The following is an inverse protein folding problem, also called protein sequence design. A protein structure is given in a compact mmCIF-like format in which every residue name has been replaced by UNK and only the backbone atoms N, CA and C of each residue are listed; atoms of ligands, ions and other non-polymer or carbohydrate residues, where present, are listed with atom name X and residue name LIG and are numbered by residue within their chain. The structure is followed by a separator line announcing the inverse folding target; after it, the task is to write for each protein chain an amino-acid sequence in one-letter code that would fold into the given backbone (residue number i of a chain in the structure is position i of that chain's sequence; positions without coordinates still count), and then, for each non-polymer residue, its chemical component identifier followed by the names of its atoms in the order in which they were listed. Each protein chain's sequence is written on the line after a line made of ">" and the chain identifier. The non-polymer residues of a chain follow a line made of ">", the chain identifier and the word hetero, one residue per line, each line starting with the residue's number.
data_IF_928994171969
#
_entry.id   IF_928994171969
#
_cell.length_a   1.000
_cell.length_b   1.000
_cell.length_c   1.000
_cell.angle_alpha   90.00
_cell.angle_beta   90.00
_cell.angle_gamma   90.00
#
_symmetry.space_group_name_H-M   'P 1'
#
loop_
_entity.id
_entity.type
_entity.pdbx_description
1 polymer ?
#
# COMPACT_ATOMS: atom_id res chain seq x y z
N UNK A 1 54.45 -12.99 38.86
CA UNK A 1 53.43 -13.07 38.42
C UNK A 1 53.50 -12.78 36.83
N UNK A 2 53.90 -13.41 35.65
CA UNK A 2 53.23 -13.37 34.05
C UNK A 2 51.89 -13.60 34.31
N UNK A 3 50.86 -12.45 34.32
CA UNK A 3 49.69 -12.94 34.09
C UNK A 3 49.74 -13.32 32.84
N UNK A 4 48.46 -14.32 32.21
CA UNK A 4 48.71 -15.13 31.00
C UNK A 4 47.86 -13.70 30.16
N UNK A 5 48.40 -13.44 29.46
CA UNK A 5 47.97 -12.98 28.23
C UNK A 5 46.47 -13.05 27.52
N UNK A 6 46.62 -14.33 27.75
CA UNK A 6 45.00 -14.67 26.85
C UNK A 6 43.99 -14.78 28.13
N UNK A 7 44.20 -14.84 29.13
CA UNK A 7 42.90 -13.97 30.48
C UNK A 7 42.49 -12.75 29.95
N UNK A 8 43.72 -12.03 29.74
CA UNK A 8 42.81 -10.74 29.79
C UNK A 8 42.55 -10.36 28.36
N UNK A 9 42.85 -10.92 27.10
CA UNK A 9 42.32 -11.01 25.95
C UNK A 9 40.55 -11.57 25.72
N UNK A 10 40.52 -12.73 26.40
CA UNK A 10 39.01 -13.34 27.01
C UNK A 10 38.12 -12.45 27.83
N UNK A 11 38.69 -11.66 28.38
CA UNK A 11 38.12 -10.76 29.52
C UNK A 11 37.59 -9.68 28.49
N UNK A 12 38.38 -8.92 27.83
CA UNK A 12 37.94 -8.06 26.72
C UNK A 12 37.06 -8.23 25.79
N UNK A 13 37.16 -9.71 25.18
CA UNK A 13 36.66 -10.12 23.72
C UNK A 13 34.99 -10.43 24.64
N UNK A 14 34.69 -11.14 25.93
CA UNK A 14 33.84 -11.13 26.60
C UNK A 14 33.37 -9.48 26.75
N UNK A 15 33.86 -8.57 27.36
CA UNK A 15 33.00 -7.09 27.40
C UNK A 15 32.67 -6.68 26.14
N UNK A 16 32.93 -6.60 25.17
CA UNK A 16 32.71 -6.55 23.99
C UNK A 16 31.63 -6.90 23.54
N UNK A 17 31.36 -8.63 24.09
CA UNK A 17 30.02 -9.27 23.93
C UNK A 17 29.13 -8.79 24.74
N UNK A 18 28.83 -8.57 25.57
CA UNK A 18 28.29 -8.30 26.97
C UNK A 18 27.82 -6.81 26.56
N UNK A 19 28.70 -5.86 26.20
CA UNK A 19 28.27 -4.33 25.72
C UNK A 19 27.17 -4.17 24.49
N UNK A 20 27.47 -5.70 23.46
CA UNK A 20 26.87 -5.93 22.60
C UNK A 20 25.21 -5.59 22.64
N UNK A 21 24.98 -6.93 23.50
CA UNK A 21 23.66 -7.06 24.05
C UNK A 21 23.10 -5.68 25.12
N UNK A 22 23.76 -4.95 25.59
CA UNK A 22 23.78 -4.08 26.75
C UNK A 22 23.32 -2.89 25.71
N UNK A 23 23.38 -2.41 24.81
CA UNK A 23 22.88 -1.47 23.76
C UNK A 23 21.63 -1.54 23.26
N UNK A 24 20.53 -0.99 23.44
CA UNK A 24 18.90 -1.17 22.75
C UNK A 24 18.95 -0.73 21.34
N UNK A 25 17.98 -1.52 20.95
CA UNK A 25 18.23 -2.12 19.43
C UNK A 25 17.95 -0.72 18.28
N UNK A 26 17.53 0.20 19.23
CA UNK A 26 17.37 1.37 18.31
C UNK A 26 18.19 2.65 19.18
N UNK A 27 18.95 3.27 18.40
CA UNK A 27 19.30 4.67 18.80
C UNK A 27 18.05 5.81 18.65
N UNK A 28 17.18 5.85 17.92
CA UNK A 28 16.16 6.57 18.31
C UNK A 28 14.92 5.59 17.81
N UNK A 29 13.94 5.53 18.56
CA UNK A 29 12.68 4.87 18.25
C UNK A 29 11.88 5.10 17.41
N UNK A 30 12.11 6.91 17.33
CA UNK A 30 11.29 7.44 16.55
C UNK A 30 9.78 7.24 17.40
N UNK A 31 8.51 8.01 17.00
CA UNK A 31 7.30 7.80 17.06
C UNK A 31 7.14 6.18 16.66
N UNK A 32 7.15 5.39 17.12
CA UNK A 32 6.38 4.05 16.54
C UNK A 32 5.56 4.34 16.27
N UNK A 33 4.82 2.89 15.15
CA UNK A 33 3.45 2.54 15.23
C UNK A 33 2.60 3.32 16.00
N UNK A 34 1.39 3.75 15.51
CA UNK A 34 0.42 4.34 16.57
C UNK A 34 -1.12 4.00 15.70
N UNK A 35 -1.57 3.44 16.25
CA UNK A 35 -3.02 2.83 16.41
C UNK A 35 -3.93 3.64 17.24
N UNK A 36 -4.83 4.63 16.78
CA UNK A 36 -6.10 4.97 17.55
C UNK A 36 -7.29 4.78 16.65
N UNK A 37 -7.80 4.06 17.74
CA UNK A 37 -9.63 3.31 17.25
C UNK A 37 -10.45 4.25 16.62
N UNK A 38 -11.22 4.48 15.69
CA UNK A 38 -12.18 5.71 15.15
C UNK A 38 -12.72 6.11 16.55
N UNK A 39 -12.91 7.44 16.90
CA UNK A 39 -13.23 7.65 17.79
C UNK A 39 -14.72 7.67 17.80
N UNK A 40 -15.72 7.64 19.34
CA UNK A 40 -16.99 7.51 19.37
C UNK A 40 -17.71 8.76 18.36
N UNK A 41 -17.39 9.95 18.41
CA UNK A 41 -17.70 11.14 17.85
C UNK A 41 -18.14 11.04 16.29
N UNK A 42 -16.97 10.17 15.83
CA UNK A 42 -16.51 9.86 14.80
C UNK A 42 -18.75 9.13 13.92
N UNK A 43 -18.88 7.84 14.67
CA UNK A 43 -20.27 7.38 14.21
C UNK A 43 -21.30 8.10 14.88
N UNK A 44 -20.99 8.77 15.89
CA UNK A 44 -22.27 9.68 16.36
C UNK A 44 -22.82 11.05 15.21
N UNK A 45 -21.80 10.79 14.54
CA UNK A 45 -22.04 12.49 13.59
C UNK A 45 -22.61 11.61 12.05
N UNK A 46 -22.03 10.55 11.92
CA UNK A 46 -22.48 9.53 10.77
C UNK A 46 -23.78 9.16 11.11
N UNK A 47 -23.93 8.32 12.30
CA UNK A 47 -25.30 8.46 12.66
C UNK A 47 -26.62 9.47 13.02
N UNK A 48 -26.03 11.02 13.06
CA UNK A 48 -26.66 12.15 13.00
C UNK A 48 -27.16 12.48 11.35
N UNK A 49 -26.48 11.98 10.32
CA UNK A 49 -27.02 11.72 8.95
C UNK A 49 -27.21 10.40 8.52
N UNK A 50 -28.37 9.53 9.64
CA UNK A 50 -28.59 8.38 9.16
C UNK A 50 -27.58 7.68 7.95
N UNK A 51 -26.21 7.47 8.45
CA UNK A 51 -25.33 6.47 7.93
C UNK A 51 -24.17 6.07 9.03
N UNK A 52 -24.07 4.67 8.30
CA UNK A 52 -22.73 3.85 9.21
C UNK A 52 -21.43 4.01 8.48
N UNK A 53 -21.38 4.35 7.69
CA UNK A 53 -19.88 5.05 6.48
C UNK A 53 -19.74 6.15 5.84
N UNK A 54 -18.52 6.70 5.54
CA UNK A 54 -18.53 7.71 4.87
C UNK A 54 -18.78 7.20 3.26
N UNK A 55 -18.74 6.17 2.95
CA UNK A 55 -18.99 5.65 1.42
C UNK A 55 -20.78 5.80 1.19
N UNK A 56 -21.08 5.84 2.76
CA UNK A 56 -22.79 6.04 2.13
C UNK A 56 -23.41 7.66 2.24
N UNK A 57 -22.70 8.83 2.63
CA UNK A 57 -23.28 9.78 2.34
C UNK A 57 -22.13 10.62 1.55
N UNK A 58 -22.44 11.53 0.24
CA UNK A 58 -21.55 12.29 -0.21
C UNK A 58 -21.78 13.89 0.60
N UNK A 59 -19.61 13.96 0.71
CA UNK A 59 -19.66 15.19 1.82
C UNK A 59 -20.14 16.28 0.84
N UNK A 60 -19.61 17.50 1.63
CA UNK A 60 -19.68 19.18 0.60
C UNK A 60 -18.40 19.30 0.07
N UNK A 61 -17.68 18.96 0.57
CA UNK A 61 -16.31 19.28 0.52
C UNK A 61 -15.54 18.17 0.64
N UNK A 62 -14.38 17.53 0.29
CA UNK A 62 -13.21 17.13 0.12
C UNK A 62 -11.92 17.86 0.23
N UNK A 63 -11.10 17.84 1.38
CA UNK A 63 -10.15 18.56 1.83
C UNK A 63 -8.76 17.90 2.25
N UNK A 64 -7.43 18.02 1.50
CA UNK A 64 -6.51 17.24 1.86
C UNK A 64 -5.05 17.99 2.70
N UNK A 65 -4.91 17.28 4.01
CA UNK A 65 -4.02 17.47 4.59
C UNK A 65 -2.49 17.10 5.05
N UNK A 66 -1.60 17.99 4.52
CA UNK A 66 -0.10 17.32 4.88
C UNK A 66 0.32 17.94 6.24
N UNK A 67 0.93 17.31 7.25
CA UNK A 67 1.53 17.51 8.31
C UNK A 67 2.75 16.61 8.55
N UNK A 68 3.88 17.27 9.21
CA UNK A 68 4.90 17.06 9.15
C UNK A 68 5.50 16.97 10.70
N UNK A 69 5.72 15.67 11.24
CA UNK A 69 6.50 15.40 12.79
C UNK A 69 7.22 15.20 12.92
N UNK A 70 8.90 15.84 13.58
CA UNK A 70 9.66 15.50 13.88
C UNK A 70 10.35 14.99 15.30
N UNK A 71 9.66 15.10 16.02
CA UNK A 71 9.83 14.87 17.68
C UNK A 71 8.10 13.72 18.07
N UNK A 72 8.27 12.85 18.91
CA UNK A 72 7.40 12.75 19.92
C UNK A 72 6.56 13.76 20.17
N UNK A 73 6.47 14.25 20.69
CA UNK A 73 6.04 16.01 21.20
C UNK A 73 5.43 16.54 19.98
N UNK A 74 5.76 16.90 18.99
CA UNK A 74 4.47 17.13 17.52
C UNK A 74 4.33 16.12 17.21
N UNK A 75 4.58 14.76 17.25
CA UNK A 75 3.30 14.10 17.00
C UNK A 75 2.12 14.24 17.67
N UNK A 76 2.50 13.93 18.99
CA UNK A 76 0.96 13.56 19.73
C UNK A 76 0.43 14.88 20.03
N UNK A 77 0.98 15.96 19.85
CA UNK A 77 0.19 17.33 19.85
C UNK A 77 -0.53 17.34 18.42
N UNK A 78 0.05 16.46 17.63
CA UNK A 78 -0.67 16.67 15.86
C UNK A 78 -1.77 15.80 16.15
N UNK A 79 -1.46 14.35 16.89
CA UNK A 79 -2.62 13.56 17.04
C UNK A 79 -3.63 13.66 18.16
N UNK A 80 -3.41 14.41 19.12
CA UNK A 80 -4.43 14.84 19.88
C UNK A 80 -4.97 16.17 19.54
N UNK A 81 -4.59 16.71 18.45
CA UNK A 81 -5.58 17.96 18.11
C UNK A 81 -6.73 16.72 17.11
N UNK A 82 -6.11 15.84 16.12
CA UNK A 82 -7.43 15.47 15.22
C UNK A 82 -7.94 14.21 15.91
N UNK A 83 -7.66 13.75 16.93
CA UNK A 83 -7.92 12.48 18.02
C UNK A 83 -9.37 13.54 18.82
N UNK A 84 -9.37 14.94 18.81
CA UNK A 84 -10.44 15.87 19.17
C UNK A 84 -11.57 16.10 18.07
N UNK A 85 -11.20 15.60 16.96
CA UNK A 85 -11.73 15.52 16.15
C UNK A 85 -12.80 14.19 15.61
N UNK A 86 -14.11 13.95 14.58
CA UNK A 86 -14.40 12.68 14.57
C UNK A 86 -13.61 12.27 13.68
N UNK A 87 -12.97 11.13 13.87
CA UNK A 87 -11.75 10.46 12.47
C UNK A 87 -12.56 9.10 12.56
N UNK A 88 -11.84 8.54 11.71
CA UNK A 88 -11.81 7.16 11.59
C UNK A 88 -10.31 6.50 11.83
N UNK A 89 -9.96 5.08 11.65
CA UNK A 89 -9.05 4.93 12.55
C UNK A 89 -7.53 5.34 11.68
N UNK A 90 -6.67 5.76 13.09
CA UNK A 90 -5.28 6.46 12.86
C UNK A 90 -4.45 5.04 12.73
N UNK A 91 -3.76 5.49 11.30
CA UNK A 91 -2.97 4.41 11.55
C UNK A 91 -1.53 5.17 10.72
N UNK A 92 -0.64 5.06 11.66
CA UNK A 92 0.38 5.35 11.60
C UNK A 92 1.77 4.36 11.63
N UNK A 93 2.61 4.56 10.73
CA UNK A 93 3.78 3.38 10.20
C UNK A 93 5.12 4.47 10.68
N UNK A 94 6.06 3.53 11.32
CA UNK A 94 7.10 4.18 11.90
C UNK A 94 7.84 4.61 10.26
N UNK A 95 8.21 5.88 10.26
CA UNK A 95 8.62 6.60 9.18
C UNK A 95 7.96 6.63 7.79
N UNK A 96 7.21 5.59 7.62
CA UNK A 96 6.52 5.87 6.53
C UNK A 96 5.08 7.03 6.74
N UNK A 97 5.00 7.30 8.07
CA UNK A 97 3.68 8.15 8.17
C UNK A 97 2.63 7.19 8.12
N UNK A 98 1.46 8.02 8.28
CA UNK A 98 0.07 7.49 7.76
C UNK A 98 -1.32 8.21 6.79
N UNK A 99 -2.71 7.97 6.78
CA UNK A 99 -3.24 8.49 6.02
C UNK A 99 -4.91 7.99 6.60
N UNK A 100 -5.22 9.21 6.88
CA UNK A 100 -6.59 9.07 7.77
C UNK A 100 -7.80 10.30 7.55
N UNK A 101 -8.78 9.82 7.79
CA UNK A 101 -10.03 10.95 7.67
C UNK A 101 -10.78 11.58 8.49
N UNK A 102 -10.87 12.66 8.46
CA UNK A 102 -11.56 13.64 9.61
C UNK A 102 -13.22 14.13 9.19
N UNK A 103 -13.79 14.26 10.18
CA UNK A 103 -15.16 15.22 9.53
C UNK A 103 -15.09 16.29 10.28
N UNK A 104 -15.59 17.75 9.07
CA UNK A 104 -15.52 18.57 9.67
C UNK A 104 -17.21 18.67 9.52
N UNK A 105 -17.66 19.27 10.36
CA UNK A 105 -19.00 19.68 10.17
C UNK A 105 -19.36 20.98 10.67
N UNK A 106 -18.14 21.91 10.47
CA UNK A 106 -17.90 23.63 10.50
C UNK A 106 -16.43 23.57 10.37
N UNK A 107 -15.47 24.22 9.03
CA UNK A 107 -14.92 24.44 8.66
C UNK A 107 -14.20 25.87 9.14
N UNK A 108 -15.13 26.59 9.58
CA UNK A 108 -14.33 27.91 10.08
C UNK A 108 -13.91 28.24 11.69
N UNK A 109 -12.29 28.50 10.86
CA UNK A 109 -11.82 28.26 11.99
C UNK A 109 -10.92 26.68 11.99
N UNK A 110 -11.14 25.60 11.42
CA UNK A 110 -10.31 24.62 11.39
C UNK A 110 -8.81 25.33 10.79
N UNK A 111 -8.58 26.07 9.92
CA UNK A 111 -7.22 26.06 9.30
C UNK A 111 -6.46 26.92 10.43
N UNK A 112 -7.28 28.06 11.04
CA UNK A 112 -6.72 28.63 12.39
C UNK A 112 -6.03 27.73 13.23
N UNK A 113 -6.75 27.09 13.34
CA UNK A 113 -6.51 25.71 14.75
C UNK A 113 -5.77 24.50 14.32
N UNK A 114 -5.26 24.72 12.95
CA UNK A 114 -4.21 23.39 12.49
C UNK A 114 -2.96 23.54 13.33
N UNK A 115 -2.45 22.69 13.73
CA UNK A 115 -0.95 22.29 14.29
C UNK A 115 -0.42 23.17 13.21
N UNK A 116 1.16 23.71 13.74
CA UNK A 116 1.80 24.84 13.14
C UNK A 116 2.69 24.05 11.56
N UNK A 117 2.31 22.24 12.06
CA UNK A 117 3.00 21.31 11.06
C UNK A 117 2.29 20.85 10.22
N UNK A 118 1.24 21.35 10.23
CA UNK A 118 0.29 20.73 9.19
C UNK A 118 -0.10 22.20 8.09
N UNK A 119 -0.89 21.71 6.95
CA UNK A 119 -1.19 22.94 5.78
C UNK A 119 -2.03 21.95 4.74
N UNK A 120 -3.38 22.44 4.24
CA UNK A 120 -4.29 22.27 3.66
C UNK A 120 -3.44 22.36 1.96
N UNK A 121 -3.54 21.32 1.47
CA UNK A 121 -3.09 21.11 0.22
C UNK A 121 -3.96 21.60 -1.17
N UNK A 122 -5.04 20.63 -0.71
CA UNK A 122 -6.42 20.73 -1.59
C UNK A 122 -7.82 20.74 -0.70
N UNK A 123 -8.30 21.61 -1.67
CA UNK A 123 -9.63 21.79 -1.14
C UNK A 123 -10.64 21.52 -2.96
N UNK A 124 -11.81 20.50 -2.57
CA UNK A 124 -12.49 20.46 -3.46
C UNK A 124 -14.38 20.47 -3.01
N UNK A 125 -15.10 20.93 -3.82
CA UNK A 125 -16.40 21.45 -3.52
C UNK A 125 -16.95 19.52 -4.45
N UNK A 126 -17.87 18.93 -3.51
CA UNK A 126 -18.39 17.64 -4.03
C UNK A 126 -19.61 17.17 -4.82
N UNK A 127 -20.58 18.95 -4.67
CA UNK A 127 -21.79 19.02 -5.08
C UNK A 127 -21.45 18.30 -6.48
N UNK A 128 -22.06 17.22 -6.64
CA UNK A 128 -22.59 16.94 -8.53
C UNK A 128 -23.31 17.90 -8.80
N UNK A 129 -22.53 19.37 -9.28
CA UNK A 129 -23.56 20.08 -10.18
C UNK A 129 -23.76 19.59 -11.68
N UNK A 130 -24.53 18.81 -11.98
CA UNK A 130 -25.01 18.67 -13.29
C UNK A 130 -25.58 19.94 -13.78
N UNK A 131 -24.64 20.42 -15.37
CA UNK A 131 -25.18 21.75 -15.66
C UNK A 131 -26.60 21.39 -15.79
N UNK A 132 -27.55 22.77 -15.69
CA UNK A 132 -28.83 23.00 -16.49
C UNK A 132 -29.34 22.16 -17.92
N UNK A 133 -28.02 22.17 -18.39
CA UNK A 133 -28.16 21.33 -20.15
C UNK A 133 -28.36 19.76 -19.85
N UNK A 134 -27.64 19.52 -18.64
CA UNK A 134 -27.62 17.86 -18.45
C UNK A 134 -28.67 17.60 -18.00
N UNK A 135 -29.39 18.59 -17.17
CA UNK A 135 -30.82 18.12 -16.31
C UNK A 135 -31.40 18.33 -17.62
N UNK A 136 -31.75 19.43 -18.19
CA UNK A 136 -32.86 19.32 -19.24
C UNK A 136 -32.57 18.12 -20.61
N UNK A 137 -31.31 17.65 -20.50
CA UNK A 137 -31.55 16.12 -21.25
C UNK A 137 -32.53 15.15 -20.87
N UNK A 138 -31.91 15.01 -19.22
CA UNK A 138 -32.65 14.12 -18.36
C UNK A 138 -33.91 13.89 -18.71
N UNK A 139 -34.38 15.27 -18.25
CA UNK A 139 -35.66 15.58 -18.51
C UNK A 139 -36.48 14.29 -19.60
N UNK A 140 -35.76 15.16 -21.06
CA UNK A 140 -36.30 14.87 -21.91
C UNK A 140 -36.73 13.24 -22.67
N UNK A 141 -35.36 12.73 -22.59
CA UNK A 141 -35.05 11.25 -22.48
C UNK A 141 -36.23 10.48 -21.34
N UNK A 142 -36.52 11.03 -20.10
CA UNK A 142 -37.38 10.22 -19.10
C UNK A 142 -38.83 11.00 -19.81
N UNK A 143 -38.67 11.44 -20.33
CA UNK A 143 -40.52 11.43 -20.92
C UNK A 143 -40.38 10.99 -22.43
N UNK A 144 -39.64 10.69 -23.00
CA UNK A 144 -39.71 10.18 -24.29
C UNK A 144 -39.61 8.58 -24.11
N UNK A 145 -39.18 7.98 -22.80
CA UNK A 145 -39.15 6.33 -22.49
C UNK A 145 -40.70 6.31 -21.60
N UNK A 146 -40.84 7.31 -20.97
CA UNK A 146 -42.35 7.42 -20.84
C UNK A 146 -43.70 7.12 -21.62
N UNK A 147 -43.18 8.08 -22.63
CA UNK A 147 -44.58 7.61 -24.23
C UNK A 147 -44.20 6.00 -24.19
N UNK A 148 -42.69 6.33 -25.12
CA UNK A 148 -42.33 4.39 -25.50
C UNK A 148 -43.28 3.25 -25.03
N UNK A 149 -43.20 3.53 -23.11
CA UNK A 149 -43.77 2.78 -22.35
C UNK A 149 -45.22 2.38 -22.59
N UNK A 150 -46.28 3.68 -22.94
CA UNK A 150 -47.33 4.02 -22.84
C UNK A 150 -47.80 3.11 -24.29
N UNK A 151 -46.89 3.14 -25.01
CA UNK A 151 -47.76 2.53 -26.73
C UNK A 151 -46.81 0.70 -26.54
N UNK A 152 -46.51 0.52 -25.70
CA UNK A 152 -45.86 -1.16 -25.86
C UNK A 152 -47.10 -2.04 -25.16
N UNK A 153 -47.44 -2.91 -25.99
CA UNK A 153 -48.22 -3.97 -25.71
C UNK A 153 -47.96 -5.33 -24.83
N UNK A 154 -46.24 -5.49 -25.19
CA UNK A 154 -45.53 -6.83 -24.71
C UNK A 154 -45.37 -6.90 -23.30
N UNK A 155 -45.82 -7.48 -22.75
CA UNK A 155 -45.30 -7.32 -21.01
C UNK A 155 -43.84 -7.33 -20.90
N UNK A 156 -42.83 -8.34 -21.58
CA UNK A 156 -42.00 -8.48 -21.20
C UNK A 156 -41.47 -7.50 -21.85
N UNK A 157 -41.04 -6.66 -23.31
CA UNK A 157 -40.77 -5.65 -23.78
C UNK A 157 -41.12 -4.31 -22.63
N UNK A 158 -42.28 -4.19 -22.56
CA UNK A 158 -42.83 -3.41 -21.59
C UNK A 158 -41.97 -3.49 -20.47
N UNK A 159 -41.40 -4.25 -20.09
CA UNK A 159 -41.14 -4.26 -18.38
C UNK A 159 -39.44 -4.05 -18.71
N UNK A 160 -38.67 -4.43 -19.91
CA UNK A 160 -37.42 -3.86 -20.03
C UNK A 160 -37.51 -2.18 -19.96
N UNK A 161 -38.41 -1.81 -20.88
CA UNK A 161 -38.77 0.20 -20.68
C UNK A 161 -38.81 0.73 -19.75
N UNK A 162 -39.81 -0.26 -18.89
CA UNK A 162 -40.00 0.65 -17.47
C UNK A 162 -38.74 0.32 -16.72
N UNK A 163 -37.86 -0.69 -16.58
CA UNK A 163 -36.78 -0.77 -15.86
C UNK A 163 -35.72 0.65 -16.14
N UNK A 164 -35.81 0.78 -17.51
CA UNK A 164 -35.06 2.01 -18.06
C UNK A 164 -35.87 3.10 -17.69
N UNK A 165 -37.01 3.49 -16.90
CA UNK A 165 -37.69 4.42 -17.10
C UNK A 165 -37.58 4.75 -15.03
N UNK A 166 -37.44 3.87 -14.71
CA UNK A 166 -36.79 3.92 -13.46
C UNK A 166 -35.64 4.58 -13.34
N UNK A 167 -34.43 3.81 -13.60
CA UNK A 167 -33.22 3.96 -13.62
C UNK A 167 -33.05 6.04 -14.07
N UNK A 168 -33.85 6.05 -15.05
CA UNK A 168 -33.67 7.63 -15.09
C UNK A 168 -34.16 8.46 -14.62
N UNK A 169 -35.59 7.86 -13.88
CA UNK A 169 -35.70 8.60 -12.76
C UNK A 169 -35.30 9.11 -11.75
N UNK A 170 -34.25 7.65 -11.40
CA UNK A 170 -33.19 7.59 -10.25
C UNK A 170 -32.45 8.44 -10.54
N UNK A 171 -32.30 8.43 -11.46
CA UNK A 171 -31.13 9.24 -12.60
C UNK A 171 -31.06 10.94 -12.34
N UNK A 172 -32.43 11.37 -12.62
CA UNK A 172 -32.78 12.50 -12.58
C UNK A 172 -33.13 13.34 -10.91
N UNK A 173 -33.53 12.56 -10.30
CA UNK A 173 -33.41 13.10 -9.03
C UNK A 173 -31.89 12.94 -7.98
N UNK A 174 -31.02 12.28 -8.76
CA UNK A 174 -29.87 12.58 -8.32
C UNK A 174 -29.56 13.85 -8.53
N UNK A 175 -29.10 13.87 -10.26
CA UNK A 175 -28.87 15.55 -10.66
C UNK A 175 -29.28 16.66 -10.38
N UNK A 176 -30.93 16.54 -9.93
CA UNK A 176 -31.69 17.50 -8.81
C UNK A 176 -31.53 17.25 -7.48
N UNK A 177 -30.80 16.94 -7.41
CA UNK A 177 -30.45 16.79 -5.56
C UNK A 177 -31.42 16.37 -4.62
N UNK A 178 -32.65 15.62 -5.50
CA UNK A 178 -33.62 14.83 -4.68
C UNK A 178 -33.63 13.52 -4.14
N UNK A 179 -32.17 13.04 -4.32
CA UNK A 179 -31.63 12.05 -4.04
C UNK A 179 -30.16 11.85 -4.12
N UNK A 180 -29.63 11.34 -3.71
CA UNK A 180 -27.95 11.55 -3.33
C UNK A 180 -27.42 9.48 -3.02
N UNK A 181 -26.17 9.50 -3.78
CA UNK A 181 -25.73 7.92 -3.70
C UNK A 181 -25.74 7.79 -2.43
N UNK A 182 -25.41 8.67 -1.56
CA UNK A 182 -25.98 8.43 0.05
C UNK A 182 -26.65 10.13 0.21
N UNK A 183 -27.06 10.23 1.63
CA UNK A 183 -27.39 11.20 1.67
C UNK A 183 -26.60 13.07 1.92
N UNK A 184 -27.40 13.89 1.07
CA UNK A 184 -26.05 14.64 0.95
C UNK A 184 -25.58 15.50 2.82
N UNK A 185 -23.90 14.95 2.93
CA UNK A 185 -24.16 15.65 4.43
C UNK A 185 -23.62 16.64 4.45
N UNK A 186 -23.93 17.76 5.28
CA UNK A 186 -23.31 18.92 5.40
C UNK A 186 -21.74 19.00 6.37
N UNK A 187 -21.18 18.19 5.55
CA UNK A 187 -19.64 18.16 5.99
C UNK A 187 -18.89 18.04 5.19
N UNK A 188 -17.46 17.92 5.75
CA UNK A 188 -16.58 18.16 4.81
C UNK A 188 -15.49 17.21 5.52
N UNK A 189 -14.83 16.57 4.40
CA UNK A 189 -14.07 15.12 4.95
C UNK A 189 -12.75 15.60 4.52
N UNK A 190 -12.12 15.22 5.86
CA UNK A 190 -10.64 15.92 5.70
C UNK A 190 -9.44 14.53 5.51
N UNK A 191 -8.52 14.58 4.42
CA UNK A 191 -7.86 13.57 4.41
C UNK A 191 -6.44 13.95 5.10
N UNK A 192 -6.23 13.15 5.79
CA UNK A 192 -4.58 13.94 6.83
C UNK A 192 -3.91 13.14 6.49
N UNK A 193 -2.54 13.58 6.10
CA UNK A 193 -1.65 12.77 6.01
C UNK A 193 -0.21 13.27 6.89
N UNK A 194 0.08 12.12 7.75
CA UNK A 194 1.54 12.72 8.28
C UNK A 194 2.57 11.97 8.51
N UNK A 195 3.43 12.75 8.12
CA UNK A 195 5.05 11.91 7.75
C UNK A 195 5.76 12.41 8.63
N UNK A 196 6.82 11.66 9.14
CA UNK A 196 8.10 11.72 10.33
C UNK A 196 9.24 11.04 10.41
N UNK A 197 10.12 11.10 10.92
CA UNK A 197 11.40 10.44 11.01
C UNK A 197 11.50 8.59 11.21
N UNK A 198 12.18 8.10 10.25
CA UNK A 198 12.17 6.69 10.32
C UNK A 198 12.79 6.69 11.80
N UNK A 199 12.77 5.22 12.98
CA UNK A 199 13.86 4.82 13.70
C UNK A 199 15.29 4.82 13.11
N UNK A 200 16.15 4.99 13.85
CA UNK A 200 17.67 4.90 13.75
C UNK A 200 18.16 3.82 14.74
N UNK A 201 18.79 2.67 13.81
CA UNK A 201 19.53 1.45 14.74
C UNK A 201 20.88 1.13 15.15
N UNK A 202 21.08 0.74 16.50
CA UNK A 202 22.12 0.14 16.61
C UNK A 202 22.94 -0.84 16.18
N UNK A 203 21.90 -1.78 15.32
CA UNK A 203 22.92 -3.03 14.95
C UNK A 203 23.91 -2.51 14.26
N UNK A 204 23.94 -1.69 13.22
CA UNK A 204 25.85 -1.18 13.24
C UNK A 204 26.56 -1.35 14.46
N UNK A 205 26.51 -0.79 15.20
CA UNK A 205 27.38 -0.91 16.59
C UNK A 205 27.62 -1.91 17.24
N UNK A 206 26.27 -2.23 17.56
CA UNK A 206 26.07 -4.01 17.68
C UNK A 206 27.53 -5.10 17.04
N UNK A 207 27.31 -4.83 15.71
CA UNK A 207 28.03 -5.34 15.10
C UNK A 207 29.89 -5.11 14.88
N UNK A 208 29.88 -3.71 15.04
CA UNK A 208 31.04 -3.79 15.46
C UNK A 208 31.80 -3.85 16.73
N UNK A 209 31.21 -4.29 17.87
CA UNK A 209 31.45 -4.81 19.13
C UNK A 209 31.76 -5.93 18.73
N UNK A 210 30.51 -6.98 18.32
CA UNK A 210 30.65 -8.45 17.81
C UNK A 210 32.06 -8.68 16.77
N UNK A 211 32.44 -8.10 16.12
CA UNK A 211 33.52 -8.26 14.98
C UNK A 211 34.77 -7.83 15.68
N UNK A 212 34.81 -6.66 16.96
CA UNK A 212 35.94 -6.80 17.52
C UNK A 212 36.13 -7.98 18.56
N UNK A 213 34.95 -8.58 18.88
CA UNK A 213 34.96 -9.80 19.96
C UNK A 213 35.74 -11.07 19.06
N UNK A 214 35.34 -11.06 17.80
CA UNK A 214 36.00 -12.52 16.78
C UNK A 214 37.36 -12.08 16.49
N UNK A 215 38.13 -10.61 16.42
CA UNK A 215 39.43 -9.95 16.35
C UNK A 215 40.45 -10.67 17.42
N UNK A 216 39.39 -9.93 18.62
CA UNK A 216 40.33 -10.54 20.03
C UNK A 216 40.29 -11.80 20.46
N UNK A 217 39.27 -13.15 19.92
CA UNK A 217 39.47 -14.33 20.11
C UNK A 217 40.38 -15.09 18.95
N UNK A 218 40.55 -14.35 17.81
CA UNK A 218 41.52 -14.65 17.11
C UNK A 218 43.13 -14.22 17.61
N UNK A 219 43.36 -12.93 18.02
CA UNK A 219 44.55 -13.08 19.07
C UNK A 219 44.70 -14.01 20.04
N UNK A 220 43.33 -14.26 20.80
CA UNK A 220 43.58 -15.01 21.97
C UNK A 220 44.28 -16.72 20.99
N UNK A 221 43.60 -16.88 20.26
CA UNK A 221 43.99 -18.30 19.65
C UNK A 221 45.35 -18.26 19.10
N UNK A 222 46.19 -17.49 18.53
CA UNK A 222 47.38 -16.81 18.25
C UNK A 222 48.66 -17.41 19.07
N UNK A 223 47.94 -16.63 20.29
CA UNK A 223 48.78 -16.61 21.41
C UNK A 223 48.09 -17.56 22.90
N UNK A 224 47.34 -18.47 22.61
CA UNK A 224 47.31 -19.56 23.57
C UNK A 224 48.53 -20.88 22.94
N UNK A 225 48.80 -20.96 24.37
CA UNK A 225 49.90 -22.44 24.01
C UNK A 225 48.49 -23.85 24.61
N UNK A 226 47.81 -23.39 25.45
CA UNK A 226 46.50 -24.77 25.37
C UNK A 226 45.43 -25.05 24.37
N UNK A 227 45.51 -26.49 24.20
CA UNK A 227 44.65 -26.70 23.29
C UNK A 227 43.00 -26.29 23.58
N UNK A 228 42.45 -26.56 25.00
CA UNK A 228 41.05 -26.26 25.40
C UNK A 228 41.13 -24.87 25.66
N UNK A 229 42.11 -23.74 25.59
CA UNK A 229 41.76 -22.47 25.18
C UNK A 229 41.31 -21.78 23.84
N UNK A 230 42.15 -22.87 22.90
CA UNK A 230 42.09 -22.64 21.73
C UNK A 230 40.94 -23.10 20.98
N UNK A 231 40.05 -23.62 21.34
CA UNK A 231 38.97 -24.37 21.53
C UNK A 231 37.70 -22.93 21.72
N UNK A 232 37.98 -22.41 22.93
CA UNK A 232 37.03 -21.94 23.60
C UNK A 232 37.44 -20.52 22.34
N UNK A 233 38.26 -20.16 22.06
CA UNK A 233 38.51 -18.76 21.12
C UNK A 233 37.90 -19.13 20.03
N UNK A 234 38.28 -20.39 19.45
CA UNK A 234 37.50 -21.27 17.84
C UNK A 234 35.80 -20.86 18.20
N UNK A 235 35.28 -20.95 19.02
CA UNK A 235 34.16 -20.92 19.32
C UNK A 235 33.44 -19.33 19.47
N UNK A 236 34.45 -18.67 20.08
CA UNK A 236 34.01 -17.23 19.97
C UNK A 236 34.26 -16.12 18.85
N UNK A 237 34.96 -17.02 17.82
CA UNK A 237 35.04 -16.39 16.36
C UNK A 237 34.18 -17.31 15.82
N UNK A 238 33.65 -18.17 15.75
CA UNK A 238 32.34 -18.94 15.03
C UNK A 238 31.35 -18.01 15.63
N UNK A 239 31.07 -17.47 16.71
CA UNK A 239 29.60 -16.91 16.71
C UNK A 239 29.73 -15.19 16.50
N UNK A 240 31.08 -15.04 16.68
CA UNK A 240 31.10 -13.42 15.99
C UNK A 240 30.93 -13.41 14.46
N UNK A 241 31.13 -14.49 13.72
CA UNK A 241 30.78 -15.07 12.13
C UNK A 241 29.67 -15.18 11.92
N UNK A 242 28.65 -15.77 13.49
CA UNK A 242 27.12 -16.01 12.84
C UNK A 242 26.63 -14.65 12.63
N UNK A 243 27.24 -13.70 14.16
CA UNK A 243 26.29 -12.66 14.49
C UNK A 243 27.01 -11.32 12.87
N UNK A 244 28.03 -11.21 12.76
CA UNK A 244 28.58 -10.17 11.48
C UNK A 244 27.88 -10.78 10.12
N UNK A 245 28.00 -11.96 9.83
CA UNK A 245 27.47 -12.88 8.79
C UNK A 245 26.10 -12.56 8.45
N UNK A 246 25.27 -12.59 10.02
CA UNK A 246 23.83 -12.55 8.98
C UNK A 246 23.60 -11.13 8.79
N UNK A 247 24.30 -10.30 9.44
CA UNK A 247 24.00 -8.72 9.07
C UNK A 247 24.53 -7.99 7.99
N UNK A 248 25.94 -8.51 7.16
CA UNK A 248 26.50 -8.21 5.93
C UNK A 248 25.67 -9.45 4.89
N UNK A 249 24.56 -10.15 5.05
CA UNK A 249 23.84 -10.53 4.52
C UNK A 249 22.90 -9.93 3.99
N UNK A 250 21.79 -9.36 5.44
CA UNK A 250 20.85 -8.99 5.58
C UNK A 250 20.99 -7.68 5.01
N UNK A 251 22.16 -6.79 5.08
CA UNK A 251 22.49 -5.50 4.45
C UNK A 251 22.85 -5.27 3.29
N UNK A 252 23.00 -6.66 2.79
CA UNK A 252 23.71 -6.87 0.97
C UNK A 252 22.31 -7.28 0.28
N UNK A 253 21.13 -7.61 1.11
CA UNK A 253 19.99 -8.16 0.36
C UNK A 253 19.33 -6.58 0.20
N UNK A 254 19.00 -5.98 1.40
CA UNK A 254 18.74 -4.82 1.62
C UNK A 254 19.19 -3.37 0.31
N UNK A 255 20.27 -3.70 0.42
CA UNK A 255 21.22 -2.89 -0.73
C UNK A 255 20.55 -3.13 -2.12
N UNK A 256 20.97 -4.80 -2.40
CA UNK A 256 20.43 -5.05 -3.47
C UNK A 256 18.84 -4.44 -3.81
N UNK A 257 18.20 -5.11 -2.86
CA UNK A 257 16.35 -4.79 -2.85
C UNK A 257 16.48 -2.80 -3.21
N UNK A 258 17.52 -1.93 -2.50
CA UNK A 258 17.10 -0.61 -2.65
C UNK A 258 17.76 -0.45 -4.40
N UNK A 259 18.38 -1.09 -4.66
CA UNK A 259 18.84 -0.55 -6.44
C UNK A 259 17.35 -1.16 -7.13
N UNK A 260 16.94 -2.51 -6.98
CA UNK A 260 15.61 -3.54 -7.69
C UNK A 260 14.78 -2.50 -7.55
N UNK A 261 14.55 -1.73 -6.64
CA UNK A 261 13.41 -0.41 -6.10
C UNK A 261 13.65 0.91 -6.84
N UNK A 262 14.96 1.27 -7.10
CA UNK A 262 15.11 2.44 -7.85
C UNK A 262 14.59 2.17 -9.33
N UNK A 263 14.96 0.80 -9.80
CA UNK A 263 14.98 0.43 -11.00
C UNK A 263 13.50 0.48 -11.75
N UNK A 264 12.85 0.01 -10.81
CA UNK A 264 11.45 -0.20 -10.84
C UNK A 264 10.75 1.63 -10.36
N UNK A 265 10.63 1.79 -10.06
CA UNK A 265 10.62 3.62 -9.83
C UNK A 265 10.41 4.08 -10.82
N UNK A 266 11.90 3.76 -11.22
CA UNK A 266 12.12 4.94 -12.35
C UNK A 266 11.13 4.08 -14.05
N UNK A 267 10.42 3.31 -13.49
CA UNK A 267 9.81 2.75 -15.04
C UNK A 267 8.36 3.70 -14.58
N UNK A 268 7.94 4.58 -14.03
CA UNK A 268 6.91 5.31 -13.46
C UNK A 268 7.12 6.31 -14.63
N UNK A 269 5.49 6.36 -15.12
CA UNK A 269 5.01 6.88 -16.05
C UNK A 269 3.77 7.44 -15.06
N UNK A 270 3.74 8.99 -15.35
CA UNK A 270 1.95 9.18 -14.31
C UNK A 270 1.10 9.50 -15.53
N UNK A 271 1.50 9.27 -16.60
CA UNK A 271 0.34 9.16 -18.27
C UNK A 271 0.34 7.76 -18.39
N UNK A 272 0.99 6.54 -17.70
CA UNK A 272 0.27 4.99 -18.24
C UNK A 272 -0.93 5.16 -18.16
N UNK A 273 -1.65 4.39 -19.38
CA UNK A 273 -2.80 4.83 -19.74
C UNK A 273 -3.57 3.40 -18.53
N UNK A 274 -4.52 4.05 -18.01
CA UNK A 274 -5.17 3.29 -17.20
C UNK A 274 -7.14 3.17 -17.99
N UNK A 275 -7.04 2.00 -18.32
CA UNK A 275 -8.33 2.00 -18.77
C UNK A 275 -9.34 0.57 -18.44
N UNK A 276 -10.62 1.14 -18.26
CA UNK A 276 -11.39 -0.23 -17.45
C UNK A 276 -10.95 -1.31 -18.96
N UNK A 277 -10.99 -2.11 -18.19
CA UNK A 277 -11.00 -3.51 -18.76
C UNK A 277 -11.60 -4.54 -18.63
N UNK A 278 -12.67 -5.75 -19.05
CA UNK A 278 -12.93 -7.22 -18.81
C UNK A 278 -11.54 -8.11 -18.51
N UNK A 279 -10.35 -7.71 -18.69
CA UNK A 279 -9.56 -8.65 -18.00
C UNK A 279 -8.60 -8.23 -17.68
N UNK A 280 -8.42 -9.28 -16.40
CA UNK A 280 -7.45 -8.45 -15.26
C UNK A 280 -6.33 -9.51 -15.53
N UNK A 281 -5.03 -9.10 -15.17
CA UNK A 281 -3.76 -9.49 -14.82
C UNK A 281 -3.05 -9.76 -14.35
N UNK A 282 -2.75 -10.69 -13.01
CA UNK A 282 -2.12 -10.14 -11.90
C UNK A 282 -0.75 -10.71 -12.25
N UNK A 283 0.36 -9.93 -12.25
CA UNK A 283 2.11 -10.57 -12.12
C UNK A 283 2.39 -10.48 -10.63
N UNK A 284 2.45 -11.31 -10.12
CA UNK A 284 3.32 -11.26 -8.60
C UNK A 284 4.69 -11.21 -8.61
N UNK A 285 5.81 -10.63 -8.06
CA UNK A 285 7.13 -10.78 -8.17
C UNK A 285 7.54 -10.77 -6.56
N UNK A 286 8.78 -11.27 -6.60
CA UNK A 286 9.57 -11.43 -5.37
C UNK A 286 10.82 -10.23 -5.80
N UNK A 287 11.49 -9.54 -5.67
CA UNK A 287 12.57 -8.66 -5.56
C UNK A 287 13.88 -8.75 -4.57
N UNK A 288 14.33 -9.70 -5.27
CA UNK A 288 15.84 -10.13 -4.15
C UNK A 288 16.71 -9.93 -4.59
N UNK A 289 16.96 -9.64 -6.10
CA UNK A 289 18.18 -9.17 -6.79
C UNK A 289 17.87 -8.06 -8.19
N UNK A 290 18.68 -6.76 -8.42
CA UNK A 290 18.69 -6.03 -9.45
C UNK A 290 18.45 -6.59 -10.21
N UNK A 291 18.70 -7.95 -10.46
CA UNK A 291 18.56 -8.16 -12.28
C UNK A 291 17.19 -8.79 -12.59
N UNK A 292 16.57 -8.91 -11.34
CA UNK A 292 15.04 -9.39 -11.68
C UNK A 292 14.09 -8.46 -11.90
N UNK A 293 14.74 -7.28 -11.09
CA UNK A 293 14.10 -5.60 -11.51
C UNK A 293 14.49 -5.72 -12.66
N UNK A 294 15.56 -5.46 -13.55
CA UNK A 294 15.93 -5.61 -15.06
C UNK A 294 15.10 -6.87 -15.89
N UNK A 295 15.37 -7.65 -15.60
CA UNK A 295 14.09 -8.34 -16.35
C UNK A 295 12.98 -7.85 -16.63
N UNK A 296 12.20 -7.50 -15.31
CA UNK A 296 11.05 -7.12 -15.34
C UNK A 296 10.75 -6.02 -16.18
N UNK A 297 11.70 -4.89 -16.23
CA UNK A 297 11.69 -4.46 -16.42
C UNK A 297 12.05 -4.12 -18.37
N UNK A 298 12.90 -4.90 -18.62
CA UNK A 298 12.98 -5.27 -20.20
C UNK A 298 11.71 -6.48 -20.69
N UNK A 299 11.40 -6.92 -19.66
CA UNK A 299 9.96 -7.46 -20.22
C UNK A 299 8.86 -6.54 -20.38
N UNK A 300 8.55 -5.35 -19.89
CA UNK A 300 7.68 -4.50 -19.64
C UNK A 300 7.90 -3.73 -21.24
N UNK A 301 9.13 -3.29 -21.54
CA UNK A 301 10.02 -2.63 -22.66
C UNK A 301 9.04 -3.84 -23.44
N UNK A 302 9.63 -5.06 -23.93
CA UNK A 302 9.44 -5.85 -25.15
C UNK A 302 7.77 -5.90 -25.68
N UNK A 303 6.93 -5.79 -24.49
CA UNK A 303 5.61 -5.94 -24.78
C UNK A 303 4.69 -4.41 -24.69
N UNK A 304 5.27 -3.37 -24.70
CA UNK A 304 5.25 -1.71 -24.72
C UNK A 304 4.74 -1.76 -23.79
N UNK A 305 5.09 -2.00 -22.49
CA UNK A 305 3.49 -1.78 -21.35
C UNK A 305 4.41 -0.46 -20.56
N UNK A 306 3.45 0.62 -20.75
CA UNK A 306 3.99 1.41 -19.48
C UNK A 306 3.03 1.40 -18.30
N UNK A 307 3.67 1.59 -17.42
CA UNK A 307 3.03 1.16 -15.89
C UNK A 307 2.87 2.29 -15.00
N UNK A 308 2.27 2.91 -14.22
CA UNK A 308 2.23 3.35 -13.36
C UNK A 308 2.94 3.02 -11.49
N UNK A 309 3.68 3.31 -11.88
CA UNK A 309 4.23 2.97 -9.92
C UNK A 309 3.78 3.64 -8.76
N UNK A 310 3.09 2.66 -7.70
CA UNK A 310 2.84 3.09 -6.09
C UNK A 310 3.34 1.92 -5.34
N UNK A 311 3.70 2.68 -4.34
CA UNK A 311 4.17 2.44 -2.84
C UNK A 311 2.82 1.61 -2.17
N UNK A 312 2.57 0.25 -2.09
CA UNK A 312 0.99 0.46 -1.29
C UNK A 312 1.71 -0.07 0.28
N UNK A 313 3.10 -0.51 0.51
CA UNK A 313 3.27 -0.14 2.00
C UNK A 313 4.83 0.09 1.82
N UNK A 314 5.61 -0.42 3.07
CA UNK A 314 6.73 -0.64 3.19
C UNK A 314 7.76 -1.90 2.49
N UNK A 315 7.22 -3.00 2.11
CA UNK A 315 7.59 -4.26 1.22
C UNK A 315 6.78 -4.34 0.10
N UNK A 316 6.15 -3.19 -0.11
CA UNK A 316 5.26 -3.99 -1.31
C UNK A 316 5.21 -2.67 -2.50
N UNK A 317 5.29 -2.34 -3.67
CA UNK A 317 5.05 -2.11 -4.74
C UNK A 317 3.73 -2.59 -5.56
N UNK A 318 3.01 -1.32 -5.68
CA UNK A 318 2.17 -1.82 -7.13
C UNK A 318 2.84 -1.16 -8.38
N UNK A 319 2.36 -1.76 -9.27
CA UNK A 319 2.74 -1.25 -10.68
C UNK A 319 1.06 -1.74 -11.70
N UNK A 320 0.31 -0.15 -12.14
CA UNK A 320 -0.87 -0.47 -12.96
C UNK A 320 -0.47 0.05 -14.06
N UNK A 321 -0.69 -1.12 -15.55
CA UNK A 321 -0.39 -0.60 -16.96
C UNK A 321 -1.76 -1.63 -17.57
N UNK A 322 -1.39 -1.16 -19.11
CA UNK A 322 -2.48 -2.12 -19.84
C UNK A 322 -1.26 -3.22 -21.14
N UNK A 323 -1.91 -4.16 -21.38
CA UNK A 323 -1.35 -5.27 -21.97
C UNK A 323 -2.40 -5.46 -23.23
N UNK A 324 -1.97 -5.46 -24.60
CA UNK A 324 -2.76 -5.77 -25.83
C UNK A 324 -3.33 -7.29 -25.40
N UNK A 325 -4.32 -7.70 -25.72
CA UNK A 325 -5.24 -9.12 -25.45
C UNK A 325 -4.72 -9.90 -26.17
N UNK A 326 -4.00 -9.86 -27.29
CA UNK A 326 -3.78 -10.65 -28.44
C UNK A 326 -1.89 -11.32 -28.18
N UNK A 327 -1.71 -10.26 -27.03
CA UNK A 327 -0.25 -10.60 -26.78
C UNK A 327 -0.19 -11.27 -25.26
N UNK A 328 -1.47 -11.68 -24.69
CA UNK A 328 -1.55 -12.26 -23.26
C UNK A 328 -0.90 -13.34 -23.44
N UNK A 329 -1.19 -14.34 -24.20
CA UNK A 329 -0.03 -15.65 -24.76
C UNK A 329 0.80 -15.50 -24.12
N UNK A 330 1.72 -14.86 -25.05
CA UNK A 330 3.31 -14.22 -25.36
C UNK A 330 3.76 -13.70 -23.86
N UNK A 331 2.94 -13.08 -23.12
CA UNK A 331 3.56 -12.28 -22.06
C UNK A 331 3.10 -13.54 -21.29
N UNK A 332 2.44 -13.91 -20.67
CA UNK A 332 2.32 -15.27 -19.92
C UNK A 332 3.68 -16.16 -19.82
N UNK A 333 3.84 -16.40 -21.16
CA UNK A 333 4.99 -17.12 -21.44
C UNK A 333 6.50 -16.98 -20.58
N UNK A 334 6.59 -15.24 -21.18
CA UNK A 334 7.73 -14.69 -21.14
C UNK A 334 7.75 -14.35 -19.12
N UNK A 335 6.35 -13.97 -18.87
CA UNK A 335 6.47 -13.84 -16.95
C UNK A 335 7.14 -15.10 -16.51
N UNK A 336 7.19 -15.61 -16.79
CA UNK A 336 7.51 -16.95 -15.77
C UNK A 336 8.96 -17.07 -15.44
N UNK A 337 9.82 -16.47 -16.02
CA UNK A 337 10.94 -15.97 -15.51
C UNK A 337 11.16 -15.31 -14.55
N UNK A 338 10.25 -14.01 -14.42
CA UNK A 338 10.27 -13.23 -13.49
C UNK A 338 9.20 -13.10 -12.03
N UNK A 339 8.43 -13.65 -12.74
CA UNK A 339 6.98 -14.06 -11.52
C UNK A 339 5.65 -15.21 -11.97
N UNK A 340 4.64 -15.13 -11.01
CA UNK A 340 3.54 -15.78 -11.26
C UNK A 340 2.48 -14.76 -12.27
N UNK A 341 1.76 -15.37 -12.83
CA UNK A 341 0.56 -14.64 -13.78
C UNK A 341 -0.42 -15.46 -13.10
N UNK A 342 -1.71 -14.81 -12.84
CA UNK A 342 -3.01 -14.76 -12.82
C UNK A 342 -3.68 -14.21 -13.56
N UNK A 343 -4.67 -14.61 -14.51
CA UNK A 343 -5.33 -14.14 -15.35
C UNK A 343 -7.16 -14.10 -14.95
N UNK A 344 -7.82 -13.31 -14.52
CA UNK A 344 -9.03 -13.62 -14.70
C UNK A 344 -9.86 -12.34 -15.68
N UNK A 345 -11.25 -12.95 -16.00
CA UNK A 345 -12.06 -12.67 -17.04
C UNK A 345 -13.43 -11.93 -16.47
N UNK A 346 -13.94 -11.55 -16.57
CA UNK A 346 -14.99 -10.31 -16.50
C UNK A 346 -15.87 -10.34 -17.55
N UNK A 347 -15.40 -10.59 -18.85
CA UNK A 347 -16.21 -10.62 -20.36
C UNK A 347 -17.31 -10.82 -20.07
N UNK A 348 -17.71 -11.71 -19.20
CA UNK A 348 -19.40 -12.46 -19.42
C UNK A 348 -20.17 -11.02 -18.31
N UNK A 349 -19.55 -10.21 -17.56
CA UNK A 349 -20.30 -8.93 -17.12
C UNK A 349 -20.41 -7.72 -18.37
N UNK A 350 -19.86 -7.85 -19.28
CA UNK A 350 -19.96 -6.91 -20.38
C UNK A 350 -21.00 -7.33 -21.55
N UNK A 351 -21.00 -8.55 -21.36
CA UNK A 351 -21.87 -9.13 -22.52
C UNK A 351 -23.04 -9.09 -22.24
N UNK A 352 -23.39 -8.98 -20.82
CA UNK A 352 -24.97 -8.93 -20.49
C UNK A 352 -25.22 -7.47 -20.60
N UNK A 353 -24.15 -6.41 -20.06
CA UNK A 353 -24.77 -4.99 -20.45
C UNK A 353 -24.90 -4.72 -22.42
N UNK A 354 -24.13 -5.57 -22.65
CA UNK A 354 -24.02 -5.07 -24.36
C UNK A 354 -25.50 -5.86 -24.46
N UNK A 355 -26.01 -7.26 -24.18
CA UNK A 355 -27.08 -7.58 -24.41
C UNK A 355 -28.42 -6.49 -24.16
N UNK A 356 -28.11 -6.19 -22.54
CA UNK A 356 -29.12 -5.33 -22.32
C UNK A 356 -29.65 -3.86 -23.51
N UNK A 357 -28.47 -3.71 -23.98
CA UNK A 357 -28.87 -2.03 -24.91
C UNK A 357 -28.99 -2.24 -26.11
N UNK A 358 -28.53 -4.00 -26.77
CA UNK A 358 -29.06 -4.36 -27.94
C UNK A 358 -30.42 -4.67 -28.13
N UNK A 359 -31.22 -5.19 -26.74
CA UNK A 359 -32.20 -5.07 -26.60
C UNK A 359 -33.16 -3.92 -26.35
N UNK A 360 -32.96 -3.14 -25.79
CA UNK A 360 -32.94 -2.03 -25.50
C UNK A 360 -33.50 -1.18 -27.14
N UNK A 361 -32.34 -1.37 -27.65
CA UNK A 361 -32.13 -0.28 -28.88
C UNK A 361 -33.32 -1.10 -30.02
N UNK A 362 -33.24 -2.66 -29.80
CA UNK A 362 -34.40 -3.24 -30.32
C UNK A 362 -36.02 -2.66 -30.78
N UNK A 363 -36.62 -3.12 -29.07
CA UNK A 363 -37.78 -2.36 -28.49
C UNK A 363 -37.91 -0.79 -28.98
N UNK A 364 -37.02 0.09 -28.71
CA UNK A 364 -37.02 1.59 -29.46
C UNK A 364 -37.24 1.20 -30.88
N UNK A 365 -36.45 0.70 -31.65
CA UNK A 365 -36.67 0.69 -33.08
C UNK A 365 -38.13 0.24 -33.59
N UNK A 366 -38.57 -0.77 -32.71
CA UNK A 366 -39.89 -1.03 -33.06
C UNK A 366 -41.24 -0.39 -33.24
N UNK A 367 -41.01 0.85 -31.90
CA UNK A 367 -42.04 1.14 -31.45
C UNK A 367 -41.75 2.84 -31.90
N UNK A 368 -40.65 3.14 -32.29
CA UNK A 368 -40.58 4.37 -32.70
C UNK A 368 -41.47 5.40 -33.40
N UNK A 369 -41.95 4.86 -34.46
CA UNK A 369 -42.84 5.29 -35.05
C UNK A 369 -44.40 5.36 -34.52
N UNK A 370 -44.67 4.83 -33.10
CA UNK A 370 -46.16 5.44 -32.68
C UNK A 370 -45.79 6.36 -31.37
N UNK A 371 -44.38 7.24 -31.11
CA UNK A 371 -44.22 8.23 -30.33
C UNK A 371 -44.36 9.34 -31.34
N UNK A 372 -44.40 10.49 -30.50
CA UNK A 372 -44.66 12.08 -30.55
C UNK A 372 -43.17 12.13 -31.70
N UNK A 373 -43.03 12.95 -32.54
CA UNK A 373 -42.00 13.39 -33.25
C UNK A 373 -41.19 13.84 -32.31
N UNK A 374 -41.09 14.43 -31.26
CA UNK A 374 -40.20 15.18 -30.20
C UNK A 374 -39.32 13.99 -29.70
N UNK A 375 -40.22 12.87 -28.84
CA UNK A 375 -39.86 11.82 -28.40
C UNK A 375 -38.91 10.75 -29.41
N UNK A 376 -39.76 10.70 -30.57
CA UNK A 376 -38.64 10.02 -31.56
C UNK A 376 -36.82 10.50 -31.32
N UNK A 377 -37.14 11.97 -31.79
CA UNK A 377 -35.68 12.55 -31.93
C UNK A 377 -35.43 12.18 -30.74
N UNK A 378 -35.03 12.10 -29.55
CA UNK A 378 -34.55 11.98 -28.50
C UNK A 378 -34.43 10.21 -28.23
N UNK A 379 -35.46 9.35 -28.73
CA UNK A 379 -35.13 7.78 -28.85
C UNK A 379 -34.06 7.51 -29.82
N UNK A 380 -33.83 8.11 -31.10
CA UNK A 380 -33.07 7.88 -32.20
C UNK A 380 -31.25 8.68 -31.26
N UNK A 381 -31.34 9.71 -30.66
CA UNK A 381 -30.04 9.89 -29.62
C UNK A 381 -29.69 9.08 -29.26
N UNK A 382 -30.72 8.32 -28.15
CA UNK A 382 -30.33 7.08 -27.42
C UNK A 382 -29.58 5.87 -27.76
N UNK A 383 -30.80 5.44 -29.24
CA UNK A 383 -30.08 4.53 -30.41
C UNK A 383 -28.49 4.68 -30.60
N UNK A 384 -28.44 5.96 -30.63
CA UNK A 384 -27.19 6.70 -30.95
C UNK A 384 -25.76 6.36 -30.02
N UNK A 385 -26.30 6.53 -29.09
CA UNK A 385 -25.05 6.99 -27.62
C UNK A 385 -25.12 4.97 -27.28
N UNK A 386 -26.32 4.49 -27.84
CA UNK A 386 -26.46 2.77 -26.79
C UNK A 386 -25.20 2.00 -28.17
N UNK A 387 -24.83 2.21 -29.10
CA UNK A 387 -24.32 1.80 -30.18
C UNK A 387 -23.39 2.37 -29.58
N UNK A 388 -23.02 3.48 -29.72
CA UNK A 388 -21.19 4.14 -29.20
C UNK A 388 -20.74 3.52 -27.32
N UNK A 389 -21.68 3.17 -26.87
CA UNK A 389 -21.42 2.39 -25.59
C UNK A 389 -21.36 0.95 -26.01
N UNK A 390 -21.93 -0.01 -26.52
CA UNK A 390 -21.56 -1.41 -27.02
C UNK A 390 -20.26 -1.45 -27.82
N UNK A 391 -20.28 -0.15 -28.93
CA UNK A 391 -18.78 -0.73 -29.59
C UNK A 391 -17.75 -0.04 -28.68
N UNK A 392 -17.53 0.75 -27.68
CA UNK A 392 -16.92 0.83 -26.19
C UNK A 392 -16.40 -0.37 -25.43
N UNK A 393 -17.60 -0.56 -24.96
CA UNK A 393 -17.63 -2.26 -24.47
C UNK A 393 -17.00 -3.23 -25.37
N UNK A 394 -17.55 -3.70 -26.08
CA UNK A 394 -16.85 -4.77 -27.44
C UNK A 394 -15.45 -4.60 -27.22
N UNK A 395 -14.36 -3.48 -28.10
CA UNK A 395 -13.04 -2.58 -27.66
C UNK A 395 -12.81 -2.71 -26.10
N UNK A 396 -13.51 -2.94 -25.15
CA UNK A 396 -12.54 -3.07 -23.59
C UNK A 396 -12.14 -4.15 -23.57
N UNK A 397 -13.32 -5.65 -23.99
CA UNK A 397 -13.56 -6.56 -23.79
C UNK A 397 -12.33 -7.36 -24.66
N UNK A 398 -12.46 -6.90 -26.31
CA UNK A 398 -11.35 -7.84 -27.35
C UNK A 398 -9.85 -6.90 -27.16
N UNK A 399 -9.75 -6.06 -26.85
CA UNK A 399 -8.23 -5.41 -27.06
C UNK A 399 -7.31 -5.12 -25.87
N UNK A 400 -7.80 -5.54 -24.85
CA UNK A 400 -6.82 -4.91 -23.93
C UNK A 400 -7.11 -5.56 -23.04
N UNK A 401 -5.98 -5.83 -21.53
CA UNK A 401 -6.40 -6.45 -20.70
C UNK A 401 -5.67 -5.60 -19.71
N UNK A 402 -6.31 -5.12 -18.60
CA UNK A 402 -5.78 -4.57 -16.94
C UNK A 402 -4.16 -5.25 -16.61
N UNK A 403 -3.00 -4.57 -16.87
CA UNK A 403 -1.57 -5.36 -15.72
C UNK A 403 -1.67 -4.83 -14.44
N UNK A 404 -1.61 -5.55 -13.29
CA UNK A 404 -1.45 -4.89 -12.23
C UNK A 404 -0.44 -6.09 -11.60
N UNK A 405 0.85 -5.39 -11.54
CA UNK A 405 1.98 -6.05 -11.16
C UNK A 405 2.47 -5.83 -9.49
N UNK A 406 2.60 -6.46 -8.53
CA UNK A 406 2.70 -6.62 -7.33
C UNK A 406 4.24 -6.89 -7.00
N UNK A 407 4.95 -6.18 -6.82
CA UNK A 407 6.09 -6.82 -6.54
C UNK A 407 6.50 -6.59 -4.57
N UNK A 408 6.94 -7.41 -4.39
CA UNK A 408 7.30 -7.76 -3.25
C UNK A 408 8.61 -7.66 -2.80
N UNK A 409 9.18 -6.98 -1.94
CA UNK A 409 10.57 -6.75 -1.14
C UNK A 409 10.96 -8.44 -0.67
N UNK A 410 12.22 -9.09 -0.06
CA UNK A 410 12.20 -9.67 0.82
C UNK A 410 12.08 -9.57 2.03
N UNK A 411 12.35 -10.39 3.00
CA UNK A 411 12.29 -10.41 5.19
C UNK A 411 13.31 -9.97 4.97
N UNK A 412 13.56 -8.39 5.46
CA UNK A 412 14.93 -8.42 6.45
C UNK A 412 14.46 -8.19 7.91
N UNK A 413 16.12 -8.80 8.44
CA UNK A 413 15.20 -8.92 9.88
C UNK A 413 15.81 -7.19 10.78
N UNK A 414 14.66 -7.36 11.58
CA UNK A 414 14.47 -5.64 12.20
C UNK A 414 15.55 -5.98 13.76
N UNK A 415 15.54 -4.09 14.20
CA UNK A 415 16.45 -4.25 14.56
C UNK A 415 16.44 -5.11 16.40
N UNK A 416 15.17 -5.38 16.66
CA UNK A 416 14.79 -6.21 17.79
C UNK A 416 15.55 -7.76 17.23
N UNK A 417 15.41 -8.04 16.14
CA UNK A 417 15.81 -9.62 15.92
C UNK A 417 17.20 -9.73 15.80
N UNK A 418 18.10 -8.74 15.70
CA UNK A 418 19.60 -8.44 15.84
C UNK A 418 20.13 -8.67 17.06
N UNK A 419 19.21 -8.09 18.68
CA UNK A 419 19.30 -7.94 19.74
C UNK A 419 19.05 -8.99 20.16
N UNK A 420 17.68 -9.89 20.18
CA UNK A 420 17.51 -11.52 20.54
C UNK A 420 18.73 -11.99 19.96
N UNK A 421 19.11 -12.07 18.82
CA UNK A 421 20.49 -12.44 18.38
C UNK A 421 21.62 -12.44 18.80
N UNK A 422 21.95 -11.19 19.34
CA UNK A 422 23.05 -10.72 19.93
C UNK A 422 23.39 -11.88 21.18
N UNK A 423 21.76 -11.29 22.07
CA UNK A 423 21.90 -11.83 23.40
C UNK A 423 22.07 -13.60 23.38
N UNK A 424 21.23 -14.81 22.67
CA UNK A 424 21.29 -16.02 22.17
C UNK A 424 23.06 -15.91 22.15
N UNK A 425 23.56 -15.60 21.43
CA UNK A 425 24.94 -16.05 20.66
C UNK A 425 25.57 -15.58 22.42
N UNK A 426 25.53 -14.33 23.04
CA UNK A 426 26.85 -14.23 23.81
C UNK A 426 25.93 -14.79 25.31
N UNK A 427 24.62 -15.27 25.54
CA UNK A 427 25.07 -16.14 26.35
C UNK A 427 25.54 -17.50 26.39
N UNK A 428 25.96 -17.99 25.23
CA UNK A 428 26.55 -18.97 24.66
C UNK A 428 28.15 -18.67 25.02
N UNK A 429 29.03 -17.11 24.59
CA UNK A 429 29.99 -16.94 24.27
C UNK A 429 30.39 -16.82 26.01
N UNK A 430 29.70 -16.31 26.99
CA UNK A 430 29.85 -15.76 28.50
C UNK A 430 30.05 -17.28 29.35
N UNK A 431 28.81 -18.22 28.78
CA UNK A 431 29.38 -19.44 29.55
C UNK A 431 30.83 -19.90 29.36
N UNK A 432 30.98 -20.22 27.64
CA UNK A 432 32.24 -20.79 27.29
C UNK A 432 33.60 -20.06 28.04
N UNK A 433 33.43 -18.63 28.06
CA UNK A 433 34.80 -18.25 28.51
C UNK A 433 34.95 -17.90 29.73
N UNK A 434 33.60 -17.73 30.77
CA UNK A 434 34.10 -17.70 32.51
C UNK A 434 34.73 -19.12 32.53
N UNK A 435 34.36 -20.21 31.75
CA UNK A 435 35.23 -21.97 31.39
C UNK A 435 36.47 -21.25 32.05
N UNK A 436 36.57 -20.67 31.02
CA UNK A 436 38.34 -20.67 30.41
C UNK A 436 39.22 -19.40 31.13
N UNK A 437 38.57 -18.68 31.74
CA UNK A 437 38.36 -17.54 33.00
C UNK A 437 38.82 -18.53 34.10
N UNK A 438 38.22 -19.60 34.67
CA UNK A 438 38.34 -20.34 35.67
C UNK A 438 39.11 -21.28 35.85
N UNK A 439 39.34 -22.13 34.60
CA UNK A 439 40.35 -22.93 34.18
C UNK A 439 41.76 -22.36 34.09
N UNK A 440 41.95 -21.24 33.61
CA UNK A 440 43.08 -20.51 33.79
C UNK A 440 43.40 -19.81 35.33
N UNK A 441 42.78 -20.04 36.14
CA UNK A 441 43.11 -19.27 37.34
C UNK A 441 43.48 -20.80 38.03
N UNK A 442 42.32 -21.51 38.21
CA UNK A 442 42.27 -22.43 38.91
C UNK A 442 43.68 -23.31 38.32
N UNK A 443 43.70 -23.79 37.97
CA UNK A 443 45.25 -24.53 36.97
C UNK A 443 46.58 -24.06 37.63
N UNK A 444 46.50 -22.94 37.99
CA UNK A 444 47.64 -22.42 38.55
C UNK A 444 48.05 -22.76 40.03
N UNK A 445 46.68 -22.77 40.45
CA UNK A 445 47.04 -23.27 41.87
C UNK A 445 47.44 -24.73 41.94
N UNK A 446 46.96 -25.85 40.91
CA UNK A 446 47.39 -26.81 41.01
C UNK A 446 49.25 -27.52 40.95
N UNK A 447 49.82 -26.31 39.96
CA UNK A 447 51.08 -26.22 39.89
C UNK A 447 52.59 -25.93 40.66
N UNK A 448 51.35 -25.31 41.74
CA UNK A 448 52.22 -24.07 42.87
C UNK A 448 52.20 -25.12 44.25
#
# INVERSE_FOLDING_TARGET
>A
MKHDKTIFICIVALLFIVLATAIPPERYPGPGDRFIPTNGEFNEVLRSFNTTSLWNCTPRALMTVECRAYTNDELNGTLSFFESLPHNNIALYAGDGGSFNVLLTNETGFEKRLPRNCIITDYKETRVAFSREEQEKLRRELQAFKELESVIQDPEERAVIHNKTVDLTITLEYALGLRSKGKPCNITLATVNINYPKPESNVPFMVLLWAGAGVLALVGVILSRSRDKKLVFGVLIALSIIFVGTYVYDSWVQWNSGRAISIIEALNQSNATLKDSSNLVFLHVTLDDPEKARKLAELLKEFNVSVRVRRDGPKTLRLDGTLPLRELGAFKNASGEVGYLLVDNESHFYEEFIRKYELEDKIIEEYLNEVSPESREVLREVIRENQQAIKNLRTAMYDRAQLVILVYLPYTASPEAYHDLSSKLAFVGVFLGLGCILTGITGNERNR
#
